data_IF_858478666569
#
_entry.id   IF_858478666569
#
_cell.length_a   1.000
_cell.length_b   1.000
_cell.length_c   1.000
_cell.angle_alpha   90.00
_cell.angle_beta   90.00
_cell.angle_gamma   90.00
#
_symmetry.space_group_name_H-M   'P 1'
#
loop_
_entity.id
_entity.type
_entity.pdbx_description
1 polymer ?
#
# COMPACT_ATOMS: atom_id res chain seq x y z
N UNK A 1 25.78 9.41 7.16
CA UNK A 1 26.43 10.85 7.19
C UNK A 1 27.72 11.36 6.44
N UNK A 2 28.06 12.63 5.47
CA UNK A 2 29.25 12.51 5.10
C UNK A 2 30.23 14.41 5.56
N UNK A 3 31.34 14.06 5.49
CA UNK A 3 32.09 15.22 5.18
C UNK A 3 31.44 16.50 5.15
N UNK A 4 32.44 17.54 4.61
CA UNK A 4 32.67 18.53 3.77
C UNK A 4 32.66 18.59 2.48
N UNK A 5 33.05 17.48 1.84
CA UNK A 5 33.13 17.22 0.53
C UNK A 5 32.47 15.86 -0.26
N UNK A 6 31.13 16.26 0.61
CA UNK A 6 29.80 14.68 0.31
C UNK A 6 30.67 13.71 0.67
N UNK A 7 31.48 13.08 0.58
CA UNK A 7 32.11 11.40 1.01
C UNK A 7 31.56 11.00 2.05
N UNK A 8 30.99 9.49 2.25
CA UNK A 8 30.46 9.00 3.61
C UNK A 8 31.57 8.95 4.34
N UNK A 9 31.23 9.31 5.95
CA UNK A 9 32.04 9.37 6.94
C UNK A 9 31.05 8.68 7.82
N UNK A 10 30.23 8.09 7.85
CA UNK A 10 29.47 7.52 8.90
C UNK A 10 28.24 6.85 8.53
N UNK A 11 28.60 5.03 8.77
CA UNK A 11 27.65 4.14 7.98
C UNK A 11 27.53 3.53 9.41
N UNK A 12 26.30 3.64 9.86
CA UNK A 12 26.18 2.60 11.25
C UNK A 12 25.32 1.53 10.99
N UNK A 13 25.08 0.62 11.91
CA UNK A 13 25.10 -0.76 12.06
C UNK A 13 23.45 -0.91 11.69
N UNK A 14 22.87 0.22 11.95
CA UNK A 14 21.62 0.39 11.49
C UNK A 14 20.98 0.48 9.73
N UNK A 15 22.12 1.29 9.66
CA UNK A 15 22.36 1.77 7.92
C UNK A 15 22.42 0.07 7.08
N UNK A 16 23.43 -0.48 8.04
CA UNK A 16 24.24 -1.35 6.98
C UNK A 16 22.82 -3.06 6.98
N UNK A 17 21.98 -2.97 8.05
CA UNK A 17 20.82 -3.55 8.34
C UNK A 17 19.84 -3.12 7.22
N UNK A 18 19.72 -1.75 6.91
CA UNK A 18 18.55 -1.05 6.15
C UNK A 18 18.98 -1.22 4.72
N UNK A 19 20.42 -0.68 4.35
CA UNK A 19 20.73 -1.17 2.69
C UNK A 19 21.45 -2.24 2.44
N UNK A 20 21.50 -3.84 2.94
CA UNK A 20 22.72 -4.97 3.00
C UNK A 20 23.95 -4.36 2.71
N UNK A 21 24.66 -3.11 2.59
CA UNK A 21 25.83 -2.32 2.00
C UNK A 21 26.67 -2.40 3.80
N UNK A 22 27.61 -3.31 3.79
CA UNK A 22 28.63 -3.21 5.07
C UNK A 22 29.42 -2.19 5.01
N UNK A 23 29.66 -1.14 5.84
CA UNK A 23 30.38 0.03 6.08
C UNK A 23 31.42 0.30 5.13
N UNK A 24 32.45 -0.84 5.34
CA UNK A 24 33.69 -0.56 4.55
C UNK A 24 33.52 -0.57 3.21
N UNK A 25 31.83 -1.44 2.73
CA UNK A 25 31.84 -1.49 1.07
C UNK A 25 31.56 0.16 0.55
N UNK A 26 31.31 1.52 1.98
CA UNK A 26 30.41 2.98 1.18
C UNK A 26 31.42 3.45 1.63
N UNK A 27 32.42 3.49 3.03
CA UNK A 27 33.13 4.60 3.51
C UNK A 27 34.10 5.18 2.65
N UNK A 28 34.27 6.55 2.23
CA UNK A 28 34.80 7.07 1.43
C UNK A 28 34.12 7.30 -0.04
N UNK A 29 33.23 6.63 -0.09
CA UNK A 29 32.03 7.10 -1.55
C UNK A 29 31.88 8.16 -1.61
N UNK A 30 31.18 8.81 -2.64
CA UNK A 30 30.17 9.85 -2.56
C UNK A 30 29.04 9.64 -2.25
N UNK A 31 28.09 10.39 -1.39
CA UNK A 31 27.11 10.34 -1.16
C UNK A 31 26.10 9.62 -2.50
N UNK A 32 25.97 11.59 -3.05
CA UNK A 32 25.17 11.14 -4.17
C UNK A 32 25.92 10.62 -5.38
N UNK A 33 25.49 9.89 -5.96
CA UNK A 33 26.11 9.45 -7.58
C UNK A 33 27.08 8.04 -7.05
N UNK A 34 27.71 7.80 -6.03
CA UNK A 34 28.65 6.84 -6.15
C UNK A 34 27.77 5.93 -5.12
N UNK A 35 27.20 6.17 -3.58
CA UNK A 35 26.30 5.17 -2.77
C UNK A 35 24.87 5.83 -3.69
N UNK A 36 24.43 6.57 -3.46
CA UNK A 36 22.50 6.86 -3.92
C UNK A 36 22.95 7.46 -5.36
N UNK A 37 22.29 6.78 -6.11
CA UNK A 37 22.06 7.07 -7.28
C UNK A 37 21.82 5.91 -8.86
N UNK A 38 21.75 6.40 -10.02
CA UNK A 38 20.44 5.71 -10.72
C UNK A 38 21.05 4.75 -11.76
N UNK A 39 22.43 3.85 -11.31
CA UNK A 39 22.56 3.07 -12.68
C UNK A 39 23.74 2.30 -11.80
N UNK A 40 24.24 1.04 -11.58
CA UNK A 40 25.46 0.35 -11.04
C UNK A 40 25.72 0.96 -9.27
N UNK A 41 24.97 1.27 -8.76
CA UNK A 41 25.08 2.11 -7.54
C UNK A 41 24.89 1.00 -6.01
N UNK A 42 25.08 1.64 -4.60
CA UNK A 42 25.01 0.33 -3.67
C UNK A 42 23.57 0.83 -3.48
N UNK A 43 23.22 2.03 -3.39
CA UNK A 43 21.29 2.30 -2.89
C UNK A 43 20.79 2.89 -4.01
N UNK A 44 20.28 2.31 -5.11
CA UNK A 44 19.76 2.79 -6.10
C UNK A 44 18.33 3.59 -6.28
N UNK A 45 18.73 4.86 -6.69
CA UNK A 45 17.59 5.73 -6.41
C UNK A 45 16.15 5.50 -7.54
N UNK A 46 15.30 5.70 -7.55
CA UNK A 46 14.35 5.49 -8.71
C UNK A 46 14.22 6.11 -9.98
N UNK A 47 14.93 7.22 -9.66
CA UNK A 47 15.39 8.37 -10.79
C UNK A 47 16.31 9.11 -10.23
N UNK A 48 16.27 10.17 -12.12
CA UNK A 48 17.29 11.44 -11.61
C UNK A 48 16.55 12.95 -10.99
N UNK A 49 15.34 12.85 -11.26
CA UNK A 49 14.12 13.86 -9.59
C UNK A 49 15.02 13.38 -8.46
N UNK A 50 14.67 11.84 -7.83
CA UNK A 50 15.11 11.76 -6.89
C UNK A 50 16.49 12.02 -6.07
N UNK A 51 17.36 11.92 -7.01
CA UNK A 51 18.94 12.15 -6.55
C UNK A 51 18.93 13.60 -7.25
N UNK A 52 18.27 14.85 -7.50
CA UNK A 52 18.52 15.77 -7.78
C UNK A 52 17.68 16.53 -6.37
N UNK A 53 16.49 15.77 -5.93
CA UNK A 53 15.94 16.48 -4.96
C UNK A 53 16.96 16.23 -3.72
N UNK A 54 17.72 14.75 -3.47
CA UNK A 54 18.84 14.33 -2.66
C UNK A 54 20.05 15.42 -2.48
N UNK A 55 20.24 15.69 -3.78
CA UNK A 55 21.58 16.87 -3.35
C UNK A 55 21.27 17.71 -3.50
N UNK A 56 19.76 18.36 -3.81
CA UNK A 56 19.24 19.65 -3.07
C UNK A 56 19.36 19.80 -1.63
N UNK A 57 19.06 19.01 -1.08
CA UNK A 57 18.41 18.60 0.43
C UNK A 57 20.32 18.75 1.09
N UNK A 58 20.76 17.93 0.78
CA UNK A 58 22.45 17.76 1.23
C UNK A 58 22.87 18.89 1.21
N UNK A 59 22.91 19.68 -0.47
CA UNK A 59 23.58 21.22 -0.29
C UNK A 59 23.09 22.45 0.82
N UNK A 60 21.47 22.39 0.63
CA UNK A 60 20.75 22.97 1.73
C UNK A 60 21.21 23.19 3.14
N UNK A 61 21.49 21.55 3.40
CA UNK A 61 22.11 21.33 4.98
C UNK A 61 23.12 21.67 5.20
N UNK A 62 24.25 22.00 4.39
CA UNK A 62 25.48 22.01 4.39
C UNK A 62 25.51 23.95 4.33
N UNK A 63 24.59 24.90 3.84
CA UNK A 63 24.19 25.68 4.01
C UNK A 63 23.42 26.45 5.22
N UNK A 64 23.42 25.28 6.02
CA UNK A 64 22.80 25.54 6.85
C UNK A 64 20.98 25.62 7.16
N UNK A 65 20.51 24.95 5.85
CA UNK A 65 18.88 25.08 5.58
C UNK A 65 18.61 23.48 6.27
N UNK A 66 18.32 22.95 7.26
CA UNK A 66 18.29 21.78 7.55
C UNK A 66 16.76 20.92 7.16
N UNK A 67 16.71 20.03 6.94
CA UNK A 67 15.79 19.58 6.71
C UNK A 67 14.87 18.28 7.24
N UNK A 68 13.71 18.41 7.41
CA UNK A 68 12.88 17.67 8.33
C UNK A 68 12.29 16.81 7.68
N UNK A 69 12.05 15.65 7.66
CA UNK A 69 11.40 14.46 7.32
C UNK A 69 10.64 14.26 5.80
N UNK A 70 11.79 15.10 4.94
CA UNK A 70 11.79 14.61 3.51
C UNK A 70 11.74 13.40 3.17
N UNK A 71 10.70 12.53 2.19
CA UNK A 71 10.17 11.58 1.71
C UNK A 71 11.66 11.45 0.88
N UNK A 72 11.66 9.82 1.16
CA UNK A 72 13.25 9.66 0.52
C UNK A 72 13.25 7.84 0.67
N UNK A 73 13.48 7.35 -1.15
CA UNK A 73 13.18 6.35 -1.01
C UNK A 73 14.76 5.46 -2.13
N UNK A 74 14.73 4.35 -1.52
CA UNK A 74 15.81 4.00 -2.49
C UNK A 74 15.58 2.05 -2.12
N UNK A 75 16.58 1.67 -3.60
CA UNK A 75 16.56 0.07 -2.99
C UNK A 75 18.17 -0.86 -2.65
N UNK A 76 17.43 -1.39 -1.81
CA UNK A 76 18.65 -2.04 -1.26
C UNK A 76 19.34 -2.87 -2.08
N UNK A 77 20.68 -3.76 -1.27
CA UNK A 77 21.49 -4.71 -1.78
C UNK A 77 20.60 -5.65 -2.59
N UNK A 78 19.22 -6.49 -2.10
CA UNK A 78 18.72 -7.19 -2.68
C UNK A 78 17.43 -7.02 -3.58
N UNK A 79 17.82 -5.38 -3.72
CA UNK A 79 16.26 -4.57 -4.88
C UNK A 79 15.06 -4.16 -3.81
N UNK A 80 14.83 -4.67 -2.76
CA UNK A 80 14.26 -4.28 -2.08
C UNK A 80 13.75 -3.09 -1.94
N UNK A 81 12.83 -2.26 -2.24
CA UNK A 81 12.22 -0.62 -1.80
C UNK A 81 12.04 -0.17 -0.90
N UNK A 82 12.73 0.73 -0.42
CA UNK A 82 13.08 1.00 1.04
C UNK A 82 12.46 2.53 1.23
N UNK A 83 11.00 2.58 1.89
CA UNK A 83 10.86 4.32 2.14
C UNK A 83 11.28 4.26 3.80
N UNK A 84 11.59 5.58 3.43
CA UNK A 84 11.94 6.18 4.57
C UNK A 84 11.70 8.25 4.82
N UNK A 85 11.57 8.52 5.76
CA UNK A 85 11.74 10.06 5.78
C UNK A 85 13.30 10.61 6.33
N UNK A 86 13.78 10.93 5.86
CA UNK A 86 15.27 11.77 5.38
C UNK A 86 15.15 13.09 6.58
N UNK A 87 16.21 13.27 7.63
CA UNK A 87 16.43 14.78 7.87
C UNK A 87 17.56 14.62 7.79
N UNK A 88 18.21 15.69 7.22
CA UNK A 88 19.69 16.31 6.78
C UNK A 88 19.73 17.51 7.79
N UNK A 89 21.01 17.97 8.68
CA UNK A 89 21.44 18.60 9.21
C UNK A 89 22.72 19.17 9.16
N UNK A 90 23.66 19.65 8.94
CA UNK A 90 25.15 20.42 9.19
C UNK A 90 25.81 19.41 10.34
N UNK A 91 27.11 19.09 10.35
CA UNK A 91 27.35 18.87 11.38
C UNK A 91 28.51 19.90 11.83
N UNK A 92 28.52 20.13 12.62
CA UNK A 92 29.84 21.46 12.99
C UNK A 92 31.16 20.50 14.02
N UNK A 93 32.36 21.21 14.10
CA UNK A 93 32.72 20.63 15.41
C UNK A 93 32.56 21.19 16.49
N UNK A 94 33.67 21.75 17.35
CA UNK A 94 33.33 22.20 18.78
C UNK A 94 33.97 24.13 18.60
N UNK A 95 34.25 24.20 17.29
CA UNK A 95 34.67 25.52 16.80
C UNK A 95 33.81 26.03 16.05
N UNK A 96 32.88 25.01 15.55
CA UNK A 96 31.56 25.88 14.91
C UNK A 96 31.79 25.38 13.76
N UNK A 97 32.93 25.21 12.77
CA UNK A 97 33.41 24.76 11.81
C UNK A 97 32.42 23.46 11.31
N UNK A 98 32.16 23.54 9.74
CA UNK A 98 31.33 22.71 9.26
C UNK A 98 31.82 21.54 8.57
N UNK A 99 32.09 20.64 9.60
CA UNK A 99 32.12 19.14 9.29
C UNK A 99 31.54 18.07 8.04
N UNK A 100 30.62 18.83 7.83
CA UNK A 100 29.45 17.81 6.85
C UNK A 100 28.48 17.59 7.19
N UNK A 101 27.61 16.75 6.86
CA UNK A 101 25.89 16.91 6.90
C UNK A 101 25.93 15.25 7.89
N UNK A 102 24.79 15.85 8.47
CA UNK A 102 24.69 14.66 9.10
C UNK A 102 23.07 13.74 8.67
N UNK A 103 22.85 13.03 8.39
CA UNK A 103 21.69 12.19 7.73
C UNK A 103 20.98 11.04 9.13
N UNK A 104 19.97 11.72 8.98
CA UNK A 104 18.95 10.21 9.89
C UNK A 104 17.82 9.83 8.84
N UNK A 105 17.76 8.90 8.69
CA UNK A 105 16.44 7.94 8.08
C UNK A 105 15.09 7.39 9.05
N UNK A 106 14.22 7.76 8.88
CA UNK A 106 13.03 7.25 9.97
C UNK A 106 12.39 6.29 9.19
N UNK A 107 12.27 5.12 9.23
CA UNK A 107 11.36 4.02 8.59
C UNK A 107 10.61 3.60 9.15
N UNK A 108 9.19 2.68 8.73
CA UNK A 108 7.93 2.12 9.53
C UNK A 108 8.63 1.51 10.03
N UNK A 109 8.16 1.11 11.44
CA UNK A 109 8.27 -0.20 12.11
C UNK A 109 7.91 -1.63 12.12
N UNK A 110 8.95 -2.74 11.96
CA UNK A 110 8.73 -4.05 11.66
C UNK A 110 7.14 -4.28 11.94
N UNK A 111 7.19 -4.09 13.36
CA UNK A 111 5.30 -4.47 13.48
C UNK A 111 4.50 -3.48 12.63
N UNK A 112 4.31 -2.27 12.81
CA UNK A 112 3.57 -1.47 11.36
C UNK A 112 3.96 -2.44 9.65
N UNK A 113 5.01 -2.59 9.35
CA UNK A 113 4.82 -3.47 8.07
C UNK A 113 4.31 -4.77 8.28
N UNK A 114 4.25 -5.53 9.61
CA UNK A 114 3.63 -6.39 9.51
C UNK A 114 1.85 -6.36 9.44
N UNK A 115 1.90 -5.89 10.22
CA UNK A 115 0.28 -4.94 10.47
C UNK A 115 -0.20 -4.76 9.20
N UNK A 116 0.21 -4.03 8.32
CA UNK A 116 0.11 -3.63 7.13
C UNK A 116 -0.14 -4.88 5.92
N UNK A 117 1.27 -5.70 6.34
CA UNK A 117 0.69 -6.82 5.33
C UNK A 117 -0.48 -7.24 5.46
N UNK A 118 -0.58 -8.13 6.76
CA UNK A 118 -1.78 -8.51 7.41
C UNK A 118 -2.87 -7.99 7.08
N UNK A 119 -3.05 -6.50 7.16
CA UNK A 119 -4.35 -6.14 6.53
C UNK A 119 -4.87 -6.17 5.42
N UNK A 120 -3.44 -5.66 4.15
CA UNK A 120 -4.01 -5.91 2.66
C UNK A 120 -4.35 -7.19 2.62
N UNK A 121 -3.31 -8.30 3.10
CA UNK A 121 -3.96 -9.89 3.27
C UNK A 121 -5.37 -9.71 3.15
N UNK A 122 -5.98 -9.66 4.52
CA UNK A 122 -7.30 -9.47 4.65
C UNK A 122 -8.27 -8.99 4.64
N UNK A 123 -8.09 -7.43 3.58
CA UNK A 123 -9.17 -6.94 3.05
C UNK A 123 -8.92 -7.79 1.34
N UNK A 124 -7.61 -8.13 0.77
CA UNK A 124 -8.48 -8.84 -0.37
C UNK A 124 -8.92 -9.78 -0.01
N UNK A 125 -9.20 -10.64 0.87
CA UNK A 125 -9.28 -11.98 1.20
C UNK A 125 -10.94 -11.29 1.51
N UNK A 126 -11.57 -10.36 2.32
CA UNK A 126 -12.80 -9.72 2.35
C UNK A 126 -13.63 -9.63 0.95
N UNK A 127 -12.17 -8.90 0.20
CA UNK A 127 -13.20 -8.24 -0.75
C UNK A 127 -13.22 -9.39 -2.04
N UNK A 128 -12.83 -10.53 -2.14
CA UNK A 128 -13.17 -11.79 -2.73
C UNK A 128 -13.89 -12.41 -1.91
N UNK A 129 -14.64 -12.40 -0.91
CA UNK A 129 -15.48 -12.74 -0.76
C UNK A 129 -17.23 -12.09 -1.22
N UNK A 130 -17.06 -11.13 -0.93
CA UNK A 130 -17.68 -9.72 -1.36
C UNK A 130 -17.92 -9.92 -2.91
N UNK A 131 -16.93 -10.10 -3.73
CA UNK A 131 -17.38 -10.65 -5.36
C UNK A 131 -17.87 -11.73 -5.52
N UNK A 132 -17.64 -12.73 -4.40
CA UNK A 132 -18.34 -14.26 -4.59
C UNK A 132 -19.72 -13.46 -4.22
N UNK A 133 -20.29 -13.14 -3.39
CA UNK A 133 -21.86 -13.35 -3.02
C UNK A 133 -22.16 -12.54 -4.01
N UNK A 134 -21.92 -11.43 -4.32
CA UNK A 134 -21.90 -10.62 -5.14
C UNK A 134 -22.84 -11.73 -6.45
N UNK A 135 -21.94 -12.51 -7.20
CA UNK A 135 -21.95 -13.33 -8.36
C UNK A 135 -23.04 -13.87 -8.19
N UNK A 136 -23.12 -15.05 -6.85
CA UNK A 136 -24.40 -15.82 -6.06
C UNK A 136 -25.33 -15.11 -5.85
N UNK A 137 -25.54 -13.84 -5.82
CA UNK A 137 -27.06 -12.87 -5.83
C UNK A 137 -27.20 -12.73 -7.15
N UNK A 138 -26.42 -12.82 -8.31
CA UNK A 138 -26.64 -12.21 -9.48
C UNK A 138 -27.17 -13.67 -10.35
N UNK A 139 -26.85 -14.88 -9.88
CA UNK A 139 -27.21 -16.27 -10.46
C UNK A 139 -28.29 -16.41 -10.05
N UNK A 140 -28.94 -16.19 -8.74
CA UNK A 140 -30.04 -16.65 -8.03
C UNK A 140 -31.35 -15.92 -8.62
N UNK A 141 -30.75 -14.57 -9.11
CA UNK A 141 -32.02 -13.98 -9.41
C UNK A 141 -32.66 -14.31 -10.59
N UNK A 142 -31.73 -15.12 -11.96
CA UNK A 142 -32.74 -15.29 -12.91
C UNK A 142 -33.66 -16.94 -12.71
N UNK A 143 -33.45 -17.45 -12.09
CA UNK A 143 -34.31 -19.02 -11.59
C UNK A 143 -35.01 -18.47 -10.81
N UNK A 144 -35.03 -17.57 -9.54
CA UNK A 144 -36.16 -16.75 -8.86
C UNK A 144 -37.30 -16.28 -10.07
N UNK A 145 -37.01 -15.57 -11.12
CA UNK A 145 -37.87 -14.60 -12.16
C UNK A 145 -38.66 -15.67 -12.58
N UNK A 146 -37.67 -16.69 -12.64
CA UNK A 146 -38.22 -17.94 -13.45
C UNK A 146 -39.78 -18.83 -12.57
N UNK A 147 -39.07 -19.31 -11.60
CA UNK A 147 -39.96 -19.52 -10.63
C UNK A 147 -41.47 -18.69 -10.13
N UNK A 148 -40.74 -17.04 -10.00
CA UNK A 148 -41.94 -16.50 -10.40
C UNK A 148 -42.96 -15.92 -11.50
N UNK A 149 -42.68 -16.66 -12.50
CA UNK A 149 -43.38 -16.37 -13.60
C UNK A 149 -44.04 -17.86 -13.88
N UNK A 150 -43.65 -18.69 -13.72
CA UNK A 150 -44.74 -20.15 -13.54
C UNK A 150 -45.70 -20.45 -12.68
N UNK A 151 -45.49 -19.37 -11.28
CA UNK A 151 -46.45 -19.19 -10.45
C UNK A 151 -47.47 -18.27 -10.58
N UNK A 152 -47.10 -17.27 -11.63
CA UNK A 152 -48.02 -16.05 -12.09
C UNK A 152 -49.16 -17.04 -13.10
N UNK A 153 -48.34 -18.02 -13.65
CA UNK A 153 -49.01 -18.51 -15.18
C UNK A 153 -50.11 -19.87 -14.34
N UNK A 154 -49.55 -20.27 -13.02
CA UNK A 154 -50.50 -21.01 -12.28
C UNK A 154 -51.78 -20.35 -12.09
N UNK A 155 -51.65 -19.37 -11.47
CA UNK A 155 -52.67 -18.26 -10.58
C UNK A 155 -53.58 -18.19 -11.92
N UNK A 156 -53.41 -18.47 -12.69
CA UNK A 156 -54.00 -18.16 -13.99
C UNK A 156 -54.93 -19.17 -14.43
N UNK A 157 -55.25 -20.13 -14.12
CA UNK A 157 -55.56 -21.51 -13.93
C UNK A 157 -56.66 -21.67 -13.37
N UNK A 158 -57.29 -23.27 -13.30
CA UNK A 158 -58.39 -23.90 -12.74
C UNK A 158 -57.92 -24.47 -11.85
N UNK A 159 -57.16 -24.31 -10.55
CA UNK A 159 -56.61 -24.62 -9.09
C UNK A 159 -57.56 -25.01 -7.95
N UNK A 160 -57.77 -26.47 -7.54
CA UNK A 160 -58.36 -26.72 -6.43
C UNK A 160 -57.93 -25.93 -5.18
N UNK A 161 -58.80 -26.16 -4.21
CA UNK A 161 -57.97 -25.06 -2.47
C UNK A 161 -57.15 -25.97 -1.99
N UNK A 162 -56.80 -26.74 -2.24
CA UNK A 162 -55.11 -27.09 -1.91
C UNK A 162 -54.05 -26.92 -2.76
N UNK A 163 -54.21 -26.53 -4.07
CA UNK A 163 -53.54 -26.31 -5.13
C UNK A 163 -53.10 -24.27 -4.97
N UNK A 164 -54.37 -23.69 -4.37
CA UNK A 164 -54.60 -22.08 -4.12
C UNK A 164 -53.71 -22.07 -3.08
N UNK A 165 -53.67 -23.19 -2.03
CA UNK A 165 -52.73 -22.97 -0.76
C UNK A 165 -51.18 -22.61 -1.07
N UNK A 166 -50.87 -23.54 -1.59
CA UNK A 166 -49.75 -24.08 -2.27
C UNK A 166 -49.16 -22.79 -3.06
N UNK A 167 -49.90 -22.50 -4.19
CA UNK A 167 -49.25 -21.34 -4.54
C UNK A 167 -48.71 -19.90 -4.26
N UNK A 168 -50.08 -19.70 -2.74
CA UNK A 168 -49.80 -18.47 -1.85
C UNK A 168 -48.44 -18.90 -1.09
N UNK A 169 -48.39 -19.97 -0.71
CA UNK A 169 -46.93 -20.31 -0.09
C UNK A 169 -46.11 -20.08 -0.89
N UNK A 170 -45.86 -20.45 -1.93
CA UNK A 170 -44.80 -19.68 -3.15
C UNK A 170 -44.62 -18.50 -3.05
N UNK A 171 -45.74 -18.11 -2.92
CA UNK A 171 -45.61 -16.15 -3.01
C UNK A 171 -45.20 -15.97 -2.11
N UNK A 172 -45.08 -15.89 -0.69
CA UNK A 172 -44.80 -15.52 0.45
C UNK A 172 -43.03 -15.73 0.19
N UNK A 173 -42.58 -17.00 0.19
CA UNK A 173 -41.47 -17.41 -0.07
C UNK A 173 -40.35 -16.62 -1.25
N UNK A 174 -41.22 -16.51 -2.40
CA UNK A 174 -40.49 -15.67 -3.11
C UNK A 174 -40.45 -14.48 -2.54
N UNK A 175 -41.46 -13.89 -2.07
CA UNK A 175 -40.97 -12.20 -1.51
C UNK A 175 -40.06 -12.20 -0.54
N UNK A 176 -39.85 -13.40 0.31
CA UNK A 176 -38.74 -13.16 1.31
C UNK A 176 -37.43 -13.39 0.76
N UNK A 177 -37.24 -14.64 -0.21
CA UNK A 177 -36.22 -14.61 -1.36
C UNK A 177 -35.90 -12.96 -1.88
N UNK A 178 -36.50 -12.58 -2.34
CA UNK A 178 -36.30 -11.03 -2.95
C UNK A 178 -35.89 -10.07 -2.17
N UNK A 179 -36.46 -9.72 -1.00
CA UNK A 179 -35.95 -9.57 -0.03
C UNK A 179 -34.60 -9.36 0.69
N UNK A 180 -34.54 -10.84 0.80
CA UNK A 180 -32.93 -11.39 0.93
C UNK A 180 -31.77 -10.87 -0.11
N UNK A 181 -32.42 -10.98 -1.21
CA UNK A 181 -31.76 -10.44 -2.31
C UNK A 181 -31.44 -9.01 -2.76
N UNK A 182 -32.86 -8.27 -2.28
CA UNK A 182 -32.32 -6.96 -2.05
C UNK A 182 -32.14 -6.11 -0.76
N UNK A 183 -31.73 -6.82 -0.05
CA UNK A 183 -31.20 -6.49 1.17
C UNK A 183 -30.20 -6.03 1.77
N UNK A 184 -29.02 -5.66 0.78
CA UNK A 184 -27.73 -5.34 0.63
C UNK A 184 -27.86 -4.37 -0.24
N UNK A 185 -27.50 -2.67 0.51
CA UNK A 185 -27.26 -1.94 -0.48
C UNK A 185 -25.80 -1.70 -0.81
N UNK A 186 -25.18 -1.97 -1.93
CA UNK A 186 -24.13 -2.54 -2.69
C UNK A 186 -23.95 -1.79 -3.45
N UNK A 187 -25.10 -0.66 -3.87
CA UNK A 187 -25.09 0.88 -4.53
C UNK A 187 -23.41 1.64 -4.23
N UNK A 188 -22.71 0.98 -3.52
CA UNK A 188 -21.33 1.74 -3.37
C UNK A 188 -20.62 0.80 -3.69
N UNK A 189 -20.49 -0.55 -4.41
CA UNK A 189 -18.91 -1.06 -4.72
C UNK A 189 -19.05 -1.33 -6.04
N UNK A 190 -20.05 -0.87 -7.02
CA UNK A 190 -20.13 -1.10 -8.56
C UNK A 190 -19.39 0.16 -9.23
N UNK A 191 -19.42 1.16 -8.49
CA UNK A 191 -18.49 2.10 -9.17
C UNK A 191 -17.04 2.38 -8.82
N UNK A 192 -16.67 1.16 -9.29
CA UNK A 192 -14.42 1.58 -9.25
C UNK A 192 -13.88 0.99 -10.25
#
# INVERSE_FOLDING_TARGET
GSDEFGYCSEWNPAMEKLSGWRREEVMGKMLVGEIFGTQMMCCRLKGQDAMTKFMIVLNGAMDGQDAEKFPFAFFDRLGKYVEALLTASKRTDAEGAITGVFCFLHTASVELQQALTVQKATEKVAFAKLKELAYIRQEIKNPLYGIMFTRNLMEDTDLSEDQKQFVETSAVCERQLRKILDDMDLESIEDG
#
